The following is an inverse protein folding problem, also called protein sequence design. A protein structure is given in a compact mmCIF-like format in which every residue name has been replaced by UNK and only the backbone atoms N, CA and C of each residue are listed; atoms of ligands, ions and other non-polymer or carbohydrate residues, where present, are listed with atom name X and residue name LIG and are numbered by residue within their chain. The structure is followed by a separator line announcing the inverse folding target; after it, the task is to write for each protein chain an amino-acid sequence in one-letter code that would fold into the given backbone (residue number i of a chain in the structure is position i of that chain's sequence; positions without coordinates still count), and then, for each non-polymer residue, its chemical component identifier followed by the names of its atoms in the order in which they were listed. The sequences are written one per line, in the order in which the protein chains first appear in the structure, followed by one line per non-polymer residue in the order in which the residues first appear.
data_IF_955153039645
#
_entry.id   IF_955153039645
#
_cell.length_a   1.000
_cell.length_b   1.000
_cell.length_c   1.000
_cell.angle_alpha   90.00
_cell.angle_beta   90.00
_cell.angle_gamma   90.00
#
_symmetry.space_group_name_H-M   'P 1'
#
loop_
_entity.id
_entity.type
_entity.pdbx_description
1 polymer ?
#
# COMPACT_ATOMS: atom_id res chain seq x y z
N UNK A 1 -19.44 -20.83 -24.40
CA UNK A 1 -18.54 -20.13 -22.81
C UNK A 1 -18.20 -18.83 -23.18
N UNK A 2 -18.52 -17.64 -22.42
CA UNK A 2 -18.09 -16.83 -22.60
C UNK A 2 -16.47 -16.37 -22.10
N UNK A 3 -16.40 -16.13 -23.49
CA UNK A 3 -14.59 -15.23 -22.95
C UNK A 3 -14.31 -14.29 -22.09
N UNK A 4 -14.02 -14.09 -21.07
CA UNK A 4 -13.39 -13.53 -19.58
C UNK A 4 -12.78 -12.21 -20.57
N UNK A 5 -12.83 -10.70 -20.53
CA UNK A 5 -12.07 -10.12 -20.74
C UNK A 5 -10.49 -9.70 -20.41
N UNK A 6 -9.28 -9.37 -20.87
CA UNK A 6 -8.59 -9.52 -19.93
C UNK A 6 -8.29 -8.89 -19.03
N UNK A 7 -9.14 -7.86 -18.30
CA UNK A 7 -9.25 -6.79 -17.62
C UNK A 7 -10.25 -7.99 -15.98
N UNK A 8 -11.27 -9.02 -16.41
CA UNK A 8 -11.58 -9.90 -16.44
C UNK A 8 -10.63 -11.06 -15.23
N UNK A 9 -10.10 -11.11 -16.21
CA UNK A 9 -8.86 -12.23 -16.10
C UNK A 9 -7.74 -11.97 -14.79
N UNK A 10 -7.09 -10.72 -14.62
CA UNK A 10 -6.19 -9.94 -14.19
C UNK A 10 -7.18 -10.10 -12.78
N UNK A 11 -8.56 -9.20 -12.53
CA UNK A 11 -8.86 -9.11 -11.35
C UNK A 11 -9.03 -10.64 -10.79
N UNK A 12 -9.38 -11.59 -11.25
CA UNK A 12 -9.99 -12.58 -11.14
C UNK A 12 -8.62 -13.50 -10.54
N UNK A 13 -7.18 -13.21 -11.23
CA UNK A 13 -6.10 -13.52 -10.64
C UNK A 13 -5.64 -13.05 -9.35
N UNK A 14 -5.43 -11.33 -9.56
CA UNK A 14 -5.06 -10.76 -8.45
C UNK A 14 -6.46 -11.43 -6.79
N UNK A 15 -7.54 -11.12 -6.94
CA UNK A 15 -8.58 -11.93 -6.14
C UNK A 15 -7.79 -13.16 -5.42
N UNK A 16 -7.89 -14.28 -6.69
CA UNK A 16 -7.67 -15.57 -5.87
C UNK A 16 -6.34 -15.46 -5.11
N UNK A 17 -5.24 -14.61 -5.42
CA UNK A 17 -4.10 -14.61 -4.62
C UNK A 17 -4.33 -14.25 -3.05
N UNK A 18 -5.65 -13.51 -3.15
CA UNK A 18 -5.73 -13.10 -1.72
C UNK A 18 -6.55 -14.06 -0.65
N UNK A 19 -7.59 -14.81 -1.79
CA UNK A 19 -8.63 -15.57 -1.65
C UNK A 19 -7.47 -17.23 -0.92
N UNK A 20 -6.57 -17.64 -1.34
CA UNK A 20 -5.43 -18.30 -1.28
C UNK A 20 -4.64 -18.30 0.06
N UNK A 21 -4.13 -16.76 0.33
CA UNK A 21 -3.43 -16.46 1.32
C UNK A 21 -4.30 -16.62 2.46
N UNK A 22 -5.67 -16.20 2.65
CA UNK A 22 -6.18 -16.26 3.66
C UNK A 22 -7.11 -17.75 3.97
N UNK A 23 -6.62 -18.41 3.13
CA UNK A 23 -7.26 -19.68 3.04
C UNK A 23 -6.45 -20.77 3.64
N UNK A 24 -4.92 -20.44 3.53
CA UNK A 24 -3.61 -21.23 3.36
C UNK A 24 -3.74 -21.10 4.95
N UNK A 25 -3.53 -19.75 5.96
CA UNK A 25 -3.63 -19.26 6.97
C UNK A 25 -4.55 -20.20 7.63
N UNK A 26 -5.47 -19.90 7.21
CA UNK A 26 -6.81 -20.59 7.98
C UNK A 26 -6.48 -22.17 7.82
N UNK A 27 -6.87 -22.60 7.02
CA UNK A 27 -6.05 -24.29 6.84
C UNK A 27 -4.91 -24.72 7.66
N UNK A 28 -4.04 -24.13 7.59
CA UNK A 28 -3.20 -24.41 8.97
C UNK A 28 -3.03 -24.03 9.93
N UNK A 29 -3.68 -23.03 10.44
CA UNK A 29 -4.09 -22.98 12.12
C UNK A 29 -3.04 -21.45 12.54
N UNK A 30 -2.82 -20.66 11.41
CA UNK A 30 -1.51 -19.38 11.41
C UNK A 30 -2.97 -18.34 11.19
N UNK A 31 -3.49 -18.33 12.49
CA UNK A 31 -4.46 -17.16 13.26
C UNK A 31 -3.97 -15.70 13.66
N UNK A 32 -2.74 -16.18 14.06
CA UNK A 32 -2.17 -15.14 13.87
C UNK A 32 -0.80 -14.75 13.26
N UNK A 33 -0.57 -13.53 12.88
CA UNK A 33 0.49 -13.63 11.67
C UNK A 33 1.39 -12.20 12.29
N UNK A 34 2.72 -12.35 12.10
CA UNK A 34 3.75 -11.13 12.18
C UNK A 34 4.03 -9.81 11.58
N UNK A 35 3.69 -9.04 11.86
CA UNK A 35 3.84 -7.77 10.83
C UNK A 35 5.00 -7.20 10.88
N UNK A 36 6.04 -6.99 11.59
CA UNK A 36 7.13 -7.06 12.20
C UNK A 36 8.33 -8.37 12.33
N UNK A 37 9.52 -8.35 11.70
CA UNK A 37 10.97 -8.95 12.09
C UNK A 37 11.50 -8.58 13.36
N UNK A 38 11.08 -7.48 14.08
CA UNK A 38 11.57 -6.33 15.00
C UNK A 38 11.69 -6.97 16.08
N UNK A 39 12.56 -7.14 17.10
CA UNK A 39 12.55 -7.98 18.03
C UNK A 39 11.25 -7.78 19.17
N UNK A 40 10.34 -8.24 20.24
CA UNK A 40 9.00 -7.71 20.62
C UNK A 40 8.45 -7.46 19.75
N UNK A 41 8.20 -7.57 18.62
CA UNK A 41 6.57 -7.63 17.60
C UNK A 41 5.74 -8.22 18.03
N UNK A 42 4.33 -7.62 18.61
CA UNK A 42 3.32 -8.50 18.91
C UNK A 42 2.96 -9.47 17.92
N UNK A 43 2.31 -10.76 17.56
CA UNK A 43 1.45 -11.21 16.61
C UNK A 43 -0.14 -10.39 16.54
N UNK A 44 0.00 -10.28 15.73
CA UNK A 44 -1.54 -9.60 15.66
C UNK A 44 -2.94 -10.74 14.61
N UNK A 45 -3.89 -10.86 15.06
CA UNK A 45 -5.08 -11.57 14.42
C UNK A 45 -5.05 -11.39 13.44
N UNK A 46 -5.28 -12.54 12.32
CA UNK A 46 -5.74 -12.45 10.56
C UNK A 46 -6.95 -11.64 10.84
N UNK A 47 -7.90 -11.59 12.02
CA UNK A 47 -9.14 -10.56 11.67
C UNK A 47 -8.46 -9.54 11.94
N UNK A 48 -7.77 -9.20 12.63
CA UNK A 48 -7.29 -7.68 12.98
C UNK A 48 -6.93 -6.74 11.45
N UNK A 49 -6.09 -7.65 10.75
CA UNK A 49 -5.63 -7.72 9.47
C UNK A 49 -6.77 -7.48 8.32
N UNK A 50 -7.84 -7.93 8.74
CA UNK A 50 -9.01 -8.28 7.46
C UNK A 50 -10.27 -7.04 7.63
N UNK A 51 -10.59 -7.34 9.05
CA UNK A 51 -12.16 -6.53 9.34
C UNK A 51 -12.18 -5.13 9.32
N UNK A 52 -11.24 -4.44 9.73
CA UNK A 52 -11.22 -2.57 9.71
C UNK A 52 -10.56 -2.14 8.31
N UNK A 53 -10.27 -3.10 7.26
CA UNK A 53 -9.67 -2.85 5.76
C UNK A 53 -11.22 -3.36 4.68
N UNK A 54 -11.71 -4.39 5.27
CA UNK A 54 -13.08 -4.87 4.57
C UNK A 54 -13.88 -3.34 4.88
N UNK A 55 -14.66 -3.00 6.40
CA UNK A 55 -15.13 -2.19 6.67
C UNK A 55 -14.84 -0.90 5.91
N UNK A 56 -14.24 -0.30 5.88
CA UNK A 56 -13.53 0.47 4.82
C UNK A 56 -13.86 0.76 3.53
N UNK A 57 -13.69 -0.45 3.06
CA UNK A 57 -13.97 -0.95 1.55
C UNK A 57 -15.23 -0.89 1.16
N UNK A 58 -16.32 -1.59 2.11
CA UNK A 58 -17.61 -1.93 1.92
C UNK A 58 -18.45 -0.18 2.41
N UNK A 59 -17.69 0.45 3.37
CA UNK A 59 -18.38 1.68 3.98
C UNK A 59 -17.94 2.81 2.08
N UNK A 60 -17.04 2.45 1.78
CA UNK A 60 -16.22 4.18 0.75
C UNK A 60 -17.17 3.25 -0.75
N UNK A 61 -17.79 2.01 -0.21
CA UNK A 61 -18.48 1.64 -1.58
C UNK A 61 -19.89 2.58 -1.60
N UNK A 62 -20.68 2.60 -0.43
CA UNK A 62 -21.63 2.99 -0.07
C UNK A 62 -21.97 4.31 -0.22
N UNK A 63 -20.47 5.06 -0.15
CA UNK A 63 -20.48 6.34 -0.22
C UNK A 63 -19.67 7.28 -1.60
N UNK A 64 -20.85 7.53 -2.16
CA UNK A 64 -20.43 8.12 -3.55
C UNK A 64 -19.71 9.81 -3.64
N UNK A 65 -18.73 9.75 -4.30
CA UNK A 65 -18.01 10.90 -4.59
C UNK A 65 -19.32 12.05 -5.26
N UNK A 66 -19.46 13.33 -4.34
CA UNK A 66 -20.36 14.23 -5.41
C UNK A 66 -19.77 14.76 -6.02
N UNK A 67 -18.54 14.96 -6.21
CA UNK A 67 -18.30 15.26 -7.74
C UNK A 67 -17.19 14.47 -9.00
N UNK A 68 -17.40 15.14 -10.26
CA UNK A 68 -16.74 14.05 -11.33
C UNK A 68 -15.33 13.99 -11.16
N UNK A 69 -14.76 12.86 -10.55
CA UNK A 69 -13.68 12.19 -10.28
C UNK A 69 -12.46 12.52 -11.41
N UNK A 70 -11.36 13.21 -11.10
CA UNK A 70 -10.31 13.59 -11.91
C UNK A 70 -9.81 12.06 -12.70
N UNK A 71 -9.24 12.28 -14.30
CA UNK A 71 -8.84 11.05 -14.93
C UNK A 71 -7.21 11.60 -14.94
N UNK A 72 -6.41 11.75 -14.25
CA UNK A 72 -4.96 11.99 -14.07
C UNK A 72 -4.73 11.22 -15.14
N UNK A 73 -3.64 11.85 -16.08
CA UNK A 73 -2.93 10.71 -17.15
C UNK A 73 -4.07 10.67 -18.36
N UNK A 74 -4.87 10.87 -18.82
CA UNK A 74 -5.81 10.99 -19.59
C UNK A 74 -5.56 11.12 -21.08
N UNK A 75 -4.56 12.74 -21.03
CA UNK A 75 -4.22 13.50 -22.00
C UNK A 75 -2.67 12.97 -22.19
N UNK A 76 -2.43 11.89 -21.57
CA UNK A 76 -0.84 11.26 -21.95
C UNK A 76 -0.84 10.29 -23.29
N UNK A 77 0.33 10.30 -24.42
CA UNK A 77 0.36 9.68 -25.16
C UNK A 77 0.27 7.97 -24.60
N UNK A 78 -0.39 7.12 -25.25
CA UNK A 78 -0.17 5.38 -24.41
C UNK A 78 1.49 5.14 -24.83
N UNK A 79 1.97 5.03 -25.96
CA UNK A 79 3.36 4.82 -25.89
C UNK A 79 4.56 5.51 -24.41
N UNK A 80 4.34 6.54 -24.44
CA UNK A 80 4.75 7.15 -22.69
C UNK A 80 4.62 6.58 -21.49
N UNK A 81 3.34 6.44 -21.56
CA UNK A 81 2.07 5.78 -20.65
C UNK A 81 3.04 4.24 -19.84
N UNK A 82 2.93 3.55 -21.30
CA UNK A 82 3.24 2.50 -21.03
C UNK A 82 4.52 2.30 -20.66
N UNK A 83 5.80 2.90 -21.04
CA UNK A 83 7.19 3.35 -20.79
C UNK A 83 7.41 3.70 -18.96
N UNK A 84 6.82 4.85 -18.96
CA UNK A 84 6.43 5.17 -17.48
C UNK A 84 5.83 3.97 -16.32
N UNK A 85 5.14 3.09 -17.13
CA UNK A 85 4.31 1.97 -15.68
C UNK A 85 5.73 1.05 -15.81
N UNK A 86 6.12 0.55 -16.85
CA UNK A 86 7.18 -0.42 -16.89
C UNK A 86 8.17 0.08 -15.71
N UNK A 87 9.00 1.00 -15.88
CA UNK A 87 9.60 1.60 -15.23
C UNK A 87 9.38 1.83 -13.53
N UNK A 88 8.15 2.20 -13.21
CA UNK A 88 7.69 1.91 -12.16
C UNK A 88 7.46 0.51 -11.43
N UNK A 89 7.15 -0.39 -12.07
CA UNK A 89 7.06 -2.23 -11.97
C UNK A 89 8.09 -2.53 -11.66
N UNK A 90 9.36 -2.65 -12.48
CA UNK A 90 10.82 -2.88 -12.32
C UNK A 90 11.30 -2.08 -11.24
N UNK A 91 11.16 -0.51 -10.91
CA UNK A 91 11.42 -0.34 -9.64
C UNK A 91 10.81 -1.11 -8.41
N UNK A 92 9.67 -1.33 -8.48
CA UNK A 92 8.70 -1.67 -7.05
C UNK A 92 9.42 -3.51 -7.13
N UNK A 93 9.59 -3.78 -8.16
CA UNK A 93 9.99 -5.75 -8.22
C UNK A 93 11.57 -5.47 -7.31
N UNK A 94 12.61 -4.61 -7.55
CA UNK A 94 13.75 -4.17 -7.69
C UNK A 94 14.31 -3.82 -6.27
N UNK A 95 13.03 -3.47 -5.71
CA UNK A 95 13.45 -2.89 -3.87
C UNK A 95 13.15 -3.71 -3.59
N UNK A 96 12.32 -4.94 -3.21
CA UNK A 96 12.60 -5.68 -2.05
C UNK A 96 13.69 -6.83 -2.53
N UNK A 97 14.34 -7.11 -3.69
CA UNK A 97 15.39 -7.60 -4.28
C UNK A 97 16.47 -7.21 -3.48
N UNK A 98 16.43 -5.64 -3.67
CA UNK A 98 18.22 -4.61 -3.34
C UNK A 98 18.13 -4.93 -1.87
N UNK A 99 16.97 -4.67 -0.87
CA UNK A 99 16.73 -4.83 0.53
C UNK A 99 16.92 -6.28 0.64
N UNK A 100 16.91 -7.25 0.12
CA UNK A 100 17.32 -9.12 0.33
C UNK A 100 18.67 -8.94 0.26
N UNK A 101 19.54 -7.46 -0.19
CA UNK A 101 21.01 -7.78 -0.81
C UNK A 101 21.70 -7.10 0.40
N UNK A 102 21.08 -6.03 0.77
CA UNK A 102 21.90 -5.05 2.16
C UNK A 102 21.14 -5.04 3.04
N UNK A 103 20.05 -5.79 3.43
CA UNK A 103 19.28 -5.68 4.85
C UNK A 103 18.38 -4.65 5.49
N UNK A 104 18.19 -5.20 6.51
CA UNK A 104 16.93 -3.42 6.84
C UNK A 104 17.97 -2.12 7.40
N UNK A 105 19.11 -2.79 7.68
CA UNK A 105 20.32 -1.23 8.26
C UNK A 105 20.12 -0.22 7.64
N UNK A 106 21.16 0.93 7.95
CA UNK A 106 21.13 2.43 7.84
C UNK A 106 20.97 2.51 6.53
N UNK A 107 21.06 1.85 5.37
CA UNK A 107 20.81 1.99 4.09
C UNK A 107 19.72 1.45 3.44
N UNK A 108 18.49 0.80 4.02
CA UNK A 108 17.32 0.57 4.10
C UNK A 108 16.78 2.24 3.39
N UNK A 109 16.46 3.13 4.13
CA UNK A 109 15.99 4.50 4.15
C UNK A 109 16.55 4.97 2.87
N UNK A 110 17.95 4.69 2.20
CA UNK A 110 18.59 5.50 1.44
C UNK A 110 18.35 4.16 -0.03
N UNK A 111 18.17 3.64 -0.15
CA UNK A 111 17.67 2.40 -0.93
C UNK A 111 16.33 2.52 -1.72
N UNK A 112 15.96 2.83 -0.47
CA UNK A 112 14.02 2.87 -0.43
C UNK A 112 13.92 3.97 -1.59
N UNK A 113 13.89 5.62 -0.83
CA UNK A 113 14.33 6.70 -1.76
C UNK A 113 14.89 6.87 -3.05
N UNK A 114 16.35 6.05 -3.25
CA UNK A 114 16.51 5.89 -4.22
C UNK A 114 15.73 4.78 -5.40
N UNK A 115 15.26 3.69 -5.28
CA UNK A 115 14.68 3.03 -6.06
C UNK A 115 13.44 3.57 -6.88
N UNK A 116 12.62 4.12 -5.17
CA UNK A 116 11.15 4.44 -5.14
C UNK A 116 11.24 6.25 -5.87
N UNK A 117 11.84 6.87 -5.28
CA UNK A 117 11.90 8.84 -5.73
C UNK A 117 12.62 8.66 -6.80
N UNK A 118 13.91 8.75 -6.59
CA UNK A 118 14.59 8.86 -7.77
C UNK A 118 14.99 8.50 -9.19
N UNK A 119 15.04 7.17 -9.16
CA UNK A 119 14.91 6.10 -10.55
C UNK A 119 13.79 6.72 -10.96
N UNK A 120 12.47 6.62 -10.30
CA UNK A 120 11.05 6.90 -10.97
C UNK A 120 11.50 8.87 -11.66
N UNK A 121 11.52 9.42 -10.88
CA UNK A 121 11.35 11.00 -11.19
C UNK A 121 13.14 11.46 -12.65
N UNK A 122 14.07 10.49 -12.45
CA UNK A 122 14.83 10.66 -13.39
C UNK A 122 14.39 10.11 -14.55
N UNK A 123 13.63 8.80 -14.65
CA UNK A 123 13.01 7.84 -15.75
C UNK A 123 11.99 8.75 -16.44
N UNK A 124 11.24 9.25 -15.47
CA UNK A 124 9.67 10.46 -16.45
C UNK A 124 10.44 11.53 -16.69
N UNK A 125 11.69 12.02 -16.24
CA UNK A 125 12.12 13.37 -16.86
C UNK A 125 12.61 12.82 -18.33
N UNK A 126 13.66 11.27 -18.43
CA UNK A 126 14.39 11.26 -19.92
C UNK A 126 13.13 10.76 -20.97
N UNK A 127 12.38 10.08 -20.32
CA UNK A 127 10.79 9.55 -21.22
C UNK A 127 9.91 10.61 -21.88
N UNK A 128 9.86 11.45 -20.78
CA UNK A 128 8.99 12.64 -21.25
C UNK A 128 9.98 13.87 -22.27
N UNK A 129 11.10 13.57 -22.25
CA UNK A 129 11.81 15.05 -23.22
C UNK A 129 11.81 16.37 -22.92
N UNK A 130 11.02 16.79 -23.82
CA UNK A 130 10.70 18.20 -23.35
C UNK A 130 9.31 18.14 -23.49
N UNK A 131 8.08 17.11 -23.68
CA UNK A 131 6.75 17.04 -23.34
C UNK A 131 6.53 17.61 -21.52
N UNK A 132 5.23 17.45 -21.69
CA UNK A 132 4.96 18.20 -20.36
C UNK A 132 4.95 17.28 -19.23
N UNK A 133 5.32 17.61 -18.13
CA UNK A 133 5.21 16.81 -16.89
C UNK A 133 3.87 15.86 -16.71
N UNK A 134 3.89 14.44 -16.08
CA UNK A 134 3.13 13.83 -15.77
C UNK A 134 2.25 14.76 -14.31
N UNK A 135 1.02 14.81 -14.20
CA UNK A 135 0.61 15.31 -13.23
C UNK A 135 -0.32 14.24 -12.49
N UNK A 136 0.44 13.31 -12.08
CA UNK A 136 -0.63 11.81 -11.38
C UNK A 136 -1.47 12.31 -10.28
N UNK A 137 -1.26 14.02 -9.40
CA UNK A 137 -2.02 13.86 -8.12
C UNK A 137 -2.53 14.73 -8.42
N UNK A 138 -4.29 14.79 -8.63
CA UNK A 138 -5.33 16.22 -9.08
C UNK A 138 -5.52 17.07 -7.95
N UNK A 139 -6.27 17.94 -7.64
CA UNK A 139 -6.58 18.73 -6.64
C UNK A 139 -7.59 17.86 -6.30
N UNK A 140 -7.54 17.44 -4.68
CA UNK A 140 -8.96 16.78 -4.12
C UNK A 140 -9.92 17.31 -4.12
N UNK A 141 -11.29 16.70 -4.51
CA UNK A 141 -12.82 17.28 -5.16
C UNK A 141 -13.60 16.75 -3.69
N UNK A 142 -13.15 15.69 -3.28
CA UNK A 142 -13.99 14.95 -2.51
C UNK A 142 -13.67 14.54 -0.40
N UNK A 143 -13.25 15.57 -0.84
CA UNK A 143 -12.50 16.01 1.04
C UNK A 143 -13.53 15.30 2.16
N UNK A 144 -14.60 15.67 2.01
CA UNK A 144 -15.57 14.72 3.43
C UNK A 144 -16.14 13.42 2.67
N UNK A 145 -15.67 13.05 1.60
CA UNK A 145 -16.39 11.45 1.39
C UNK A 145 -15.59 10.39 1.74
N UNK A 146 -14.65 10.12 2.36
CA UNK A 146 -13.61 8.88 2.59
C UNK A 146 -13.73 9.12 4.05
N UNK A 147 -14.88 9.79 5.17
CA UNK A 147 -14.32 9.93 6.28
C UNK A 147 -15.40 9.27 7.30
N UNK A 148 -16.65 8.47 6.30
CA UNK A 148 -16.91 7.57 7.03
C UNK A 148 -15.91 6.13 6.87
N UNK A 149 -15.50 5.49 5.96
CA UNK A 149 -14.45 4.66 6.03
C UNK A 149 -13.03 4.50 6.97
N UNK A 150 -12.29 6.15 6.97
CA UNK A 150 -11.50 6.48 7.64
C UNK A 150 -11.70 6.37 9.04
N UNK A 151 -13.26 6.74 9.94
CA UNK A 151 -13.72 6.48 11.17
C UNK A 151 -13.80 5.35 11.59
N UNK A 152 -14.42 4.61 10.50
CA UNK A 152 -14.88 2.97 10.85
C UNK A 152 -13.16 2.15 10.98
N UNK A 153 -12.77 2.47 10.10
CA UNK A 153 -11.42 1.91 10.28
C UNK A 153 -10.57 2.49 11.17
N UNK A 154 -10.32 3.44 11.66
CA UNK A 154 -9.71 3.52 12.70
C UNK A 154 -10.53 3.41 14.22
N UNK A 155 -12.04 3.25 14.59
CA UNK A 155 -12.28 2.55 15.51
C UNK A 155 -11.68 1.05 15.42
N UNK A 156 -12.08 0.51 14.07
CA UNK A 156 -11.71 -0.72 14.22
C UNK A 156 -10.47 -1.32 14.69
N UNK A 157 -9.64 -0.60 14.53
CA UNK A 157 -7.66 -0.69 13.93
C UNK A 157 -7.43 -0.63 14.96
N UNK A 158 -7.88 0.36 15.81
CA UNK A 158 -6.95 1.57 16.85
C UNK A 158 -8.10 1.49 18.39
N UNK A 159 -8.91 1.44 18.56
CA UNK A 159 -9.68 1.40 19.22
C UNK A 159 -10.54 0.26 20.23
N UNK A 160 -11.01 -0.81 19.12
CA UNK A 160 -11.37 -1.80 19.41
C UNK A 160 -10.57 -2.86 20.11
N UNK A 161 -11.07 -4.16 20.20
CA UNK A 161 -10.74 -5.21 20.64
C UNK A 161 -9.61 -5.86 19.39
N UNK A 162 -9.95 -5.73 18.38
CA UNK A 162 -8.95 -5.93 16.83
C UNK A 162 -7.56 -5.19 16.87
N UNK A 163 -7.37 -3.99 17.75
CA UNK A 163 -6.05 -3.22 18.11
C UNK A 163 -5.07 -3.87 18.16
N UNK A 164 -4.06 -3.71 18.15
CA UNK A 164 -2.84 -4.38 18.15
C UNK A 164 -2.20 -3.87 19.57
N UNK A 165 -1.55 -5.25 20.71
CA UNK A 165 -1.34 -4.26 21.58
C UNK A 165 -0.33 -3.40 21.65
N UNK A 166 -0.35 -2.65 22.61
CA UNK A 166 0.10 -0.72 22.94
C UNK A 166 2.03 -1.79 23.33
N UNK A 167 3.20 -1.22 22.13
CA UNK A 167 4.35 -1.62 22.68
C UNK A 167 4.55 -1.00 23.56
N UNK A 168 5.48 -1.96 24.49
CA UNK A 168 5.55 -1.68 25.67
C UNK A 168 6.89 -1.18 25.84
N UNK A 169 7.84 -1.64 25.12
CA UNK A 169 9.18 -1.25 25.20
C UNK A 169 9.42 0.06 23.86
N UNK A 170 9.62 0.86 24.13
CA UNK A 170 10.38 2.40 23.60
C UNK A 170 11.59 2.61 23.51
N UNK A 171 12.37 2.73 22.57
CA UNK A 171 13.46 3.89 22.09
C UNK A 171 13.18 4.48 23.40
N UNK A 172 14.58 5.52 23.34
CA UNK A 172 14.64 6.53 24.00
C UNK A 172 14.36 7.50 23.08
N UNK A 173 13.73 8.73 23.66
CA UNK A 173 12.94 9.90 23.15
C UNK A 173 13.24 10.47 21.38
N UNK A 174 14.65 10.85 21.72
CA UNK A 174 15.45 11.49 20.36
C UNK A 174 15.71 10.29 19.31
N UNK A 175 15.98 8.92 19.78
CA UNK A 175 16.00 7.81 18.76
C UNK A 175 14.48 7.78 18.29
N UNK A 176 13.06 7.37 19.17
CA UNK A 176 11.86 7.57 18.63
C UNK A 176 11.36 8.59 17.75
N UNK A 177 11.97 10.04 17.66
CA UNK A 177 11.14 11.59 17.17
C UNK A 177 12.16 10.66 15.80
N UNK A 178 13.21 10.80 15.95
CA UNK A 178 14.03 10.46 14.15
C UNK A 178 13.66 9.40 13.41
N UNK A 179 13.29 8.01 14.16
CA UNK A 179 12.81 6.87 13.63
C UNK A 179 11.47 7.43 13.34
N UNK A 180 10.26 7.80 14.30
CA UNK A 180 9.35 8.18 13.60
C UNK A 180 9.38 9.50 12.57
N UNK A 181 9.65 10.40 12.37
CA UNK A 181 10.45 11.15 11.31
C UNK A 181 10.31 10.30 9.75
N UNK A 182 11.33 9.36 10.01
CA UNK A 182 12.23 8.52 8.72
C UNK A 182 11.00 7.47 8.48
N UNK A 183 10.15 7.41 9.38
CA UNK A 183 9.33 6.32 8.75
C UNK A 183 7.93 6.84 8.49
N UNK A 184 7.40 8.19 8.69
CA UNK A 184 6.65 9.20 7.95
C UNK A 184 6.84 9.61 7.02
N UNK A 185 8.62 9.71 6.53
CA UNK A 185 8.64 10.53 4.86
C UNK A 185 8.88 9.28 4.88
N UNK A 186 9.31 7.83 4.66
CA UNK A 186 9.75 6.85 4.01
C UNK A 186 8.33 6.40 3.60
N UNK A 187 7.38 5.55 4.81
CA UNK A 187 6.40 4.74 4.65
C UNK A 187 5.18 5.26 4.11
N UNK A 188 4.86 6.37 4.96
CA UNK A 188 3.67 7.04 4.77
C UNK A 188 3.49 7.54 3.76
N UNK A 189 4.26 8.77 3.45
CA UNK A 189 4.21 9.69 2.29
C UNK A 189 4.72 8.78 0.99
N UNK A 190 6.20 8.39 1.41
CA UNK A 190 6.68 7.97 0.07
C UNK A 190 6.23 6.46 -0.32
N UNK A 191 5.67 5.98 0.19
CA UNK A 191 5.06 4.53 -0.45
C UNK A 191 3.40 4.92 -1.01
N UNK A 192 2.55 6.02 -0.34
CA UNK A 192 1.60 6.53 -1.38
C UNK A 192 1.64 7.17 -2.11
N UNK A 193 2.82 8.44 -2.66
CA UNK A 193 2.80 8.23 -3.88
C UNK A 193 3.36 7.84 -4.72
N UNK A 194 4.16 6.58 -4.71
CA UNK A 194 4.87 5.82 -5.42
C UNK A 194 3.87 4.49 -5.91
N UNK A 195 3.25 3.79 -4.84
CA UNK A 195 1.96 3.09 -5.36
C UNK A 195 0.60 3.15 -5.71
N UNK A 196 0.12 4.67 -5.14
CA UNK A 196 -1.10 5.41 -5.72
C UNK A 196 -1.13 6.07 -6.59
N UNK A 197 0.10 7.39 -6.22
CA UNK A 197 -0.57 8.42 -6.98
C UNK A 197 0.83 7.80 -8.64
N UNK A 198 1.35 7.48 -8.47
CA UNK A 198 2.27 7.26 -9.86
C UNK A 198 2.04 5.55 -10.47
N UNK A 199 2.06 4.58 -9.62
CA UNK A 199 2.10 3.21 -10.02
C UNK A 199 1.13 2.87 -10.20
N UNK A 200 -0.37 3.00 -9.33
CA UNK A 200 -1.68 2.80 -9.27
C UNK A 200 -2.41 3.40 -10.43
N UNK A 201 -2.15 4.78 -10.64
CA UNK A 201 -2.89 5.52 -11.82
C UNK A 201 -2.58 5.33 -12.70
N UNK A 202 -1.37 5.13 -13.07
CA UNK A 202 -0.88 4.66 -14.54
C UNK A 202 -1.46 3.39 -14.82
N UNK A 203 -1.31 2.33 -14.24
CA UNK A 203 -2.19 0.74 -13.95
C UNK A 203 -3.35 1.27 -14.65
N UNK A 204 -4.68 2.05 -14.18
CA UNK A 204 -5.72 2.32 -14.46
C UNK A 204 -6.13 2.82 -15.37
N UNK A 205 -4.91 3.90 -16.17
CA UNK A 205 -4.92 4.43 -17.23
C UNK A 205 -5.01 3.47 -18.18
N UNK A 206 -4.30 2.27 -18.31
CA UNK A 206 -3.87 1.29 -18.98
C UNK A 206 -5.05 0.14 -18.96
N UNK A 207 -5.26 -0.67 -17.52
CA UNK A 207 -5.87 -2.01 -17.65
C UNK A 207 -6.98 -2.09 -16.55
N UNK A 208 -7.54 -0.51 -16.38
CA UNK A 208 -8.71 -0.35 -15.24
C UNK A 208 -8.47 -0.62 -14.27
N UNK A 209 -9.63 -0.02 -13.30
CA UNK A 209 -9.26 0.44 -11.99
C UNK A 209 -9.19 -1.22 -10.70
N UNK A 210 -9.80 -1.96 -11.11
CA UNK A 210 -9.77 -3.14 -10.65
C UNK A 210 -8.40 -3.83 -10.78
N UNK A 211 -7.92 -4.24 -11.45
CA UNK A 211 -6.49 -4.52 -11.97
C UNK A 211 -5.02 -4.03 -11.38
N UNK A 212 -5.67 -2.89 -11.42
CA UNK A 212 -4.64 -2.01 -10.81
C UNK A 212 -4.42 -1.42 -9.77
N UNK A 213 -5.56 -1.51 -8.83
CA UNK A 213 -5.60 -1.94 -7.61
C UNK A 213 -4.99 -2.99 -6.82
N UNK A 214 -5.28 -4.13 -7.66
CA UNK A 214 -5.05 -5.37 -7.04
C UNK A 214 -3.26 -5.82 -7.26
N UNK A 215 -2.85 -5.30 -8.78
CA UNK A 215 -1.54 -5.13 -8.57
C UNK A 215 -0.74 -4.40 -7.84
N UNK A 216 -1.56 -2.89 -7.75
CA UNK A 216 -0.48 -2.29 -6.99
C UNK A 216 -0.11 -2.71 -5.14
N UNK A 217 -1.19 -3.34 -4.65
CA UNK A 217 -1.70 -3.97 -3.31
C UNK A 217 -0.72 -5.32 -3.21
N UNK A 218 -0.36 -6.28 -4.04
CA UNK A 218 0.10 -6.70 -4.37
C UNK A 218 1.61 -6.71 -4.74
N UNK A 219 2.11 -5.90 -5.25
CA UNK A 219 3.57 -5.00 -5.45
C UNK A 219 3.97 -4.74 -4.20
N UNK A 220 2.74 -4.00 -3.29
CA UNK A 220 3.27 -3.22 -1.77
C UNK A 220 3.33 -4.13 -1.15
N UNK A 221 2.27 -5.50 -1.36
CA UNK A 221 2.64 -6.32 -0.29
C UNK A 221 3.72 -7.24 -0.16
N UNK A 222 4.64 -6.97 -2.03
CA UNK A 222 5.84 -7.58 -2.27
C UNK A 222 7.19 -6.64 -1.47
N UNK A 223 6.60 -5.42 -1.40
CA UNK A 223 8.10 -4.86 -0.76
C UNK A 223 8.38 -5.19 0.83
N UNK A 224 7.08 -5.94 1.51
CA UNK A 224 7.54 -5.82 2.53
C UNK A 224 7.92 -7.87 2.84
N UNK A 225 8.26 -8.22 1.82
CA UNK A 225 8.70 -10.03 2.04
C UNK A 225 10.02 -9.90 3.16
N UNK A 226 11.15 -8.53 3.28
CA UNK A 226 12.14 -8.90 4.16
C UNK A 226 11.96 -9.06 5.37
N UNK A 227 10.18 -8.96 5.87
CA UNK A 227 9.82 -9.43 6.90
C UNK A 227 9.56 -10.96 7.21
N UNK A 228 9.58 -11.43 6.01
CA UNK A 228 9.40 -13.08 6.31
C UNK A 228 10.49 -13.54 7.40
N UNK A 229 10.09 -14.34 8.15
CA UNK A 229 11.25 -15.71 8.55
C UNK A 229 11.58 -16.76 7.36
N UNK A 230 13.03 -16.92 6.75
CA UNK A 230 13.08 -17.58 6.52
C UNK A 230 13.50 -19.14 6.29
N UNK A 231 12.64 -19.77 7.85
CA UNK A 231 12.40 -20.61 7.94
C UNK A 231 10.50 -21.22 7.85
N UNK A 232 9.89 -19.83 7.86
CA UNK A 232 9.03 -20.03 7.67
C UNK A 232 8.19 -19.58 6.19
N UNK A 233 8.81 -19.39 5.23
CA UNK A 233 8.28 -18.69 3.87
C UNK A 233 7.11 -19.11 3.29
N UNK A 234 6.36 -19.85 3.23
CA UNK A 234 5.27 -20.20 2.38
C UNK A 234 4.02 -19.51 3.56
N UNK A 235 4.30 -19.88 4.90
CA UNK A 235 3.09 -18.88 5.91
C UNK A 235 3.67 -17.59 6.12
N UNK A 236 4.75 -17.43 5.45
CA UNK A 236 5.12 -15.80 5.71
C UNK A 236 4.54 -15.20 4.51
N UNK A 237 4.90 -15.53 3.31
CA UNK A 237 4.12 -15.03 2.11
C UNK A 237 2.61 -15.04 2.13
N UNK A 238 1.98 -16.00 2.83
CA UNK A 238 0.66 -15.84 3.12
C UNK A 238 0.01 -14.43 4.31
N UNK A 239 0.82 -14.60 5.22
CA UNK A 239 0.95 -13.27 6.08
C UNK A 239 1.11 -11.86 5.88
N UNK A 240 2.34 -11.43 4.57
CA UNK A 240 2.31 -10.63 4.27
C UNK A 240 1.36 -10.15 3.30
N UNK A 241 1.07 -10.97 2.35
CA UNK A 241 -0.34 -10.61 1.30
C UNK A 241 -1.88 -10.45 2.55
N UNK A 242 -2.01 -11.21 3.26
CA UNK A 242 -3.01 -10.98 4.22
C UNK A 242 -2.99 -9.70 5.08
N UNK A 243 -1.82 -9.05 5.31
CA UNK A 243 -1.57 -7.77 6.04
C UNK A 243 -1.66 -6.66 5.20
N UNK A 244 -0.39 -6.78 4.71
CA UNK A 244 0.08 -5.62 3.55
C UNK A 244 -0.29 -5.62 2.70
N UNK A 245 -0.80 -6.27 1.69
CA UNK A 245 -1.53 -6.49 0.63
C UNK A 245 -3.05 -5.94 0.54
N UNK A 246 -3.72 -6.61 2.38
CA UNK A 246 -4.84 -6.12 2.41
C UNK A 246 -5.13 -4.39 2.75
N UNK A 247 -4.40 -3.91 3.58
CA UNK A 247 -3.75 -2.56 3.71
C UNK A 247 -3.73 -2.24 1.99
N UNK A 248 -2.63 -2.25 2.11
CA UNK A 248 -2.87 -1.64 0.12
C UNK A 248 -3.65 -1.92 -0.75
N UNK A 249 -4.61 -2.75 -0.44
CA UNK A 249 -6.15 -2.88 -1.24
C UNK A 249 -6.96 -2.02 -0.36
N UNK A 250 -6.84 -1.93 0.70
CA UNK A 250 -8.17 -0.57 1.09
C UNK A 250 -7.25 0.69 0.50
N UNK A 251 -6.30 1.10 0.66
CA UNK A 251 -5.74 2.46 0.27
C UNK A 251 -5.86 2.53 -1.32
N UNK A 252 -5.85 1.44 -2.31
CA UNK A 252 -6.42 1.51 -3.53
C UNK A 252 -7.39 2.08 -3.73
N UNK A 253 -8.03 1.38 -3.35
CA UNK A 253 -9.15 1.58 -3.23
C UNK A 253 -9.75 2.96 -2.87
N UNK A 254 -9.44 3.38 -1.74
CA UNK A 254 -9.97 4.87 -1.05
C UNK A 254 -9.25 5.83 -2.30
N UNK A 255 -7.68 5.57 -2.72
CA UNK A 255 -7.47 6.11 -3.72
C UNK A 255 -8.34 6.43 -4.79
N UNK A 256 -8.80 5.37 -5.49
CA UNK A 256 -9.41 5.00 -6.81
C UNK A 256 -10.19 5.68 -6.91
N UNK A 257 -10.84 5.86 -5.30
CA UNK A 257 -12.91 5.97 -5.45
C UNK A 257 -13.08 7.40 -4.98
N UNK A 258 -11.98 8.24 -4.30
CA UNK A 258 -12.24 9.67 -3.98
C UNK A 258 -11.17 10.72 -4.90
N UNK A 259 -9.39 9.62 -5.07
CA UNK A 259 -8.11 10.54 -5.53
C UNK A 259 -7.59 11.79 -4.51
N UNK A 260 -8.31 11.55 -3.06
CA UNK A 260 -7.97 11.95 -2.21
C UNK A 260 -6.47 11.74 -1.77
N UNK A 261 -4.77 12.02 -1.74
CA UNK A 261 -3.53 11.73 -0.98
C UNK A 261 -3.71 11.52 -0.01
N UNK A 262 -4.31 12.79 0.66
CA UNK A 262 -3.90 13.19 1.77
C UNK A 262 -4.53 12.08 3.11
N UNK A 263 -5.64 11.99 2.60
CA UNK A 263 -6.59 10.90 3.64
C UNK A 263 -5.94 9.42 3.99
N UNK A 264 -5.18 8.62 2.42
CA UNK A 264 -4.41 7.93 2.32
C UNK A 264 -3.04 8.08 2.91
N UNK A 265 -2.30 8.80 3.04
CA UNK A 265 -0.97 9.52 3.96
C UNK A 265 -1.70 9.66 5.47
N UNK A 266 -2.66 9.96 5.84
CA UNK A 266 -3.29 10.18 6.99
C UNK A 266 -3.09 8.98 7.87
N UNK A 267 -4.24 7.46 6.93
CA UNK A 267 -3.79 6.36 7.54
C UNK A 267 -2.89 5.86 7.50
N UNK A 268 -1.87 5.89 6.55
CA UNK A 268 -0.68 5.36 6.93
C UNK A 268 0.30 5.72 7.79
N UNK A 269 0.19 7.57 8.06
CA UNK A 269 0.93 8.07 9.42
C UNK A 269 0.43 6.89 10.35
N UNK A 270 -0.99 7.10 10.74
CA UNK A 270 -1.73 6.27 12.09
C UNK A 270 -1.19 5.03 12.16
N UNK A 271 -1.04 4.21 10.78
CA UNK A 271 -0.41 2.51 11.15
C UNK A 271 1.09 2.94 11.98
N UNK A 272 1.87 3.45 11.12
CA UNK A 272 3.10 3.46 11.68
C UNK A 272 3.79 4.70 12.29
N UNK A 273 3.17 5.17 13.17
CA UNK A 273 3.76 6.17 13.99
C UNK A 273 3.01 5.98 15.12
N UNK A 274 4.51 5.28 15.80
CA UNK A 274 4.19 4.98 17.65
C UNK A 274 3.54 5.50 18.34
N UNK A 275 3.91 7.10 18.17
CA UNK A 275 3.38 8.38 19.07
C UNK A 275 1.70 8.04 19.17
N UNK A 276 0.56 7.41 18.01
CA UNK A 276 -0.27 7.58 17.94
C UNK A 276 -0.87 6.60 19.07
N UNK A 277 0.26 5.40 19.34
CA UNK A 277 -0.41 4.60 20.27
C UNK A 277 -0.28 5.12 21.44
N UNK A 278 0.84 6.39 21.39
CA UNK A 278 0.62 7.39 23.06
C UNK A 278 -0.49 8.53 23.41
N UNK A 279 -1.28 8.24 21.97
CA UNK A 279 -2.25 9.18 22.37
C UNK A 279 -3.82 8.65 22.69
N UNK A 280 -3.77 7.27 22.87
CA UNK A 280 -4.95 6.56 22.70
C UNK A 280 -5.25 6.03 23.85
#
# INVERSE_FOLDING_TARGET
MKHMSRTGLLTGAGLAVFVLAYTSLILTGNTVIRLSADPGATGVSLWAALLPQLAAVLLAMLVAPRAALPQPLSGLPRPRLVKETWLLLAAAVAFPIAVALVGRGLLYPVVKITILVVVPLVGFRLIRGDGPAARSIPRPVTWPAPLPAVVAWFLLAEVSPLSPPLTQQLPDPVTLAIGSLITLLTASVLEEFFYRAWLQTRLEALYGRWPAILASALLFSAMHVSHIDPEAIGVGIASVVAAQGMFGLMQGYLWGRYRNIWVIILIHTIVNLVYVDMLI
#
